data_IF_924467896216
#
_entry.id   IF_924467896216
#
_cell.length_a   1.000
_cell.length_b   1.000
_cell.length_c   1.000
_cell.angle_alpha   90.00
_cell.angle_beta   90.00
_cell.angle_gamma   90.00
#
_symmetry.space_group_name_H-M   'P 1'
#
loop_
_entity.id
_entity.type
_entity.pdbx_description
1 polymer ?
#
# COMPACT_ATOMS: atom_id res chain seq x y z
N UNK A 1 5.02 -6.12 -18.31
CA UNK A 1 6.35 -6.10 -17.66
C UNK A 1 6.05 -4.63 -16.72
N UNK A 2 6.33 -5.10 -15.67
CA UNK A 2 6.40 -4.05 -14.53
C UNK A 2 7.14 -3.19 -14.79
N UNK A 3 7.50 -2.31 -15.62
CA UNK A 3 8.80 -1.70 -15.38
C UNK A 3 9.10 -1.19 -13.90
N UNK A 4 10.37 -1.71 -13.61
CA UNK A 4 11.15 -1.37 -12.09
C UNK A 4 11.50 0.13 -12.75
N UNK A 5 10.21 1.00 -12.50
CA UNK A 5 10.91 2.52 -11.98
C UNK A 5 11.63 2.21 -10.61
N UNK A 6 13.40 2.43 -11.09
CA UNK A 6 13.97 2.72 -9.53
C UNK A 6 13.81 4.16 -8.88
N UNK A 7 13.13 4.37 -7.97
CA UNK A 7 13.18 5.27 -7.57
C UNK A 7 14.39 5.80 -7.13
N UNK A 8 14.55 7.60 -7.55
CA UNK A 8 16.18 7.76 -6.74
C UNK A 8 15.91 8.16 -5.94
N UNK A 9 16.62 8.25 -5.12
CA UNK A 9 16.60 8.70 -3.32
C UNK A 9 15.94 8.22 -2.47
N UNK A 10 14.93 7.24 -2.80
CA UNK A 10 14.31 6.12 -2.20
C UNK A 10 14.52 7.09 -0.33
N UNK A 11 13.39 7.21 0.55
CA UNK A 11 13.54 7.25 1.80
C UNK A 11 11.62 7.39 2.16
N UNK A 12 11.84 6.20 3.43
CA UNK A 12 10.40 6.34 4.13
C UNK A 12 10.30 6.55 5.49
N UNK A 13 9.89 6.86 5.73
CA UNK A 13 9.91 8.40 7.31
C UNK A 13 8.63 7.52 7.82
N UNK A 14 8.78 7.32 9.23
CA UNK A 14 6.83 6.86 10.40
C UNK A 14 6.65 8.33 10.40
N UNK A 15 5.32 7.87 10.21
CA UNK A 15 4.11 8.84 10.45
C UNK A 15 3.50 9.52 11.54
N UNK A 16 3.20 10.31 12.21
CA UNK A 16 2.47 10.38 13.12
C UNK A 16 0.79 10.55 12.80
N UNK A 17 0.21 11.60 13.43
CA UNK A 17 -1.48 11.63 13.44
C UNK A 17 -1.34 13.21 12.53
N UNK A 18 -1.78 13.09 11.24
CA UNK A 18 -1.69 14.32 10.34
C UNK A 18 -3.49 15.13 10.79
N UNK A 19 -3.51 16.00 10.74
CA UNK A 19 -4.94 16.30 10.83
C UNK A 19 -5.16 16.88 9.14
N UNK A 20 -6.38 17.17 9.24
CA UNK A 20 -6.82 18.14 7.84
C UNK A 20 -7.12 19.32 8.33
N UNK A 21 -6.29 20.35 7.39
CA UNK A 21 -6.48 21.98 7.99
C UNK A 21 -7.51 22.51 7.92
N UNK A 22 -8.21 22.06 7.10
CA UNK A 22 -9.61 22.36 6.89
C UNK A 22 -10.95 21.96 7.71
N UNK A 23 -10.43 20.57 7.90
CA UNK A 23 -11.48 19.79 8.78
C UNK A 23 -10.84 19.13 9.57
N UNK A 24 -10.53 20.03 10.55
CA UNK A 24 -9.60 19.50 12.32
C UNK A 24 -9.88 18.49 12.74
N UNK A 25 -11.35 17.85 12.97
CA UNK A 25 -11.77 16.72 13.33
C UNK A 25 -11.57 15.69 12.52
N UNK A 26 -11.13 15.66 11.28
CA UNK A 26 -10.27 14.52 10.33
C UNK A 26 -8.78 14.42 10.67
N UNK A 27 -8.21 13.65 10.66
CA UNK A 27 -7.18 12.99 10.86
C UNK A 27 -7.19 11.45 10.31
N UNK A 28 -5.62 11.37 10.19
CA UNK A 28 -4.78 10.08 9.67
C UNK A 28 -3.85 9.89 10.39
N UNK A 29 -3.36 8.58 10.28
CA UNK A 29 -2.03 8.17 10.74
C UNK A 29 -1.74 7.02 9.78
N UNK A 30 -0.66 7.39 8.61
CA UNK A 30 -0.26 6.33 7.70
C UNK A 30 0.65 5.28 7.95
N UNK A 31 1.03 4.52 7.83
CA UNK A 31 2.53 3.67 8.32
C UNK A 31 3.28 4.41 8.47
N UNK A 32 3.43 4.72 7.19
CA UNK A 32 5.02 5.55 6.30
C UNK A 32 4.28 6.50 5.66
N UNK A 33 5.31 7.63 5.30
CA UNK A 33 5.49 8.67 3.97
C UNK A 33 6.40 7.75 3.46
N UNK A 34 6.21 8.26 2.11
CA UNK A 34 7.23 7.48 0.76
C UNK A 34 7.72 8.93 0.10
N UNK A 35 8.93 9.25 0.16
CA UNK A 35 9.43 10.39 -0.54
C UNK A 35 10.65 9.93 -1.79
N UNK A 36 10.42 10.58 -2.98
CA UNK A 36 11.85 10.54 -3.89
C UNK A 36 12.44 11.52 -4.50
N UNK A 37 13.26 11.52 -5.06
CA UNK A 37 13.76 12.71 -6.19
C UNK A 37 12.99 12.80 -6.83
N UNK A 38 12.12 11.57 -7.88
CA UNK A 38 11.31 11.49 -9.13
C UNK A 38 9.77 11.62 -9.02
N UNK A 39 9.51 12.12 -7.71
CA UNK A 39 7.54 11.18 -7.68
C UNK A 39 7.09 12.49 -6.40
N UNK A 40 5.87 12.44 -6.70
CA UNK A 40 5.15 13.28 -5.81
C UNK A 40 5.53 12.85 -3.98
N UNK A 41 5.37 13.15 -3.07
CA UNK A 41 5.75 12.04 -1.68
C UNK A 41 4.15 10.98 -1.84
N UNK A 42 4.39 9.71 -1.75
CA UNK A 42 3.17 8.81 -1.75
C UNK A 42 3.24 8.25 -0.34
N UNK A 43 1.92 7.56 0.15
CA UNK A 43 1.39 7.09 1.68
C UNK A 43 2.30 5.12 1.54
N UNK A 44 2.71 4.98 2.84
CA UNK A 44 2.80 3.34 3.28
C UNK A 44 1.79 2.92 3.80
N UNK A 45 1.29 1.99 3.45
CA UNK A 45 -0.04 1.24 4.37
C UNK A 45 0.50 -0.48 4.56
N UNK A 46 0.94 -1.15 5.78
CA UNK A 46 1.77 -2.45 5.46
C UNK A 46 0.61 -3.50 6.41
N UNK A 47 0.03 -4.37 5.55
CA UNK A 47 -1.16 -5.29 5.98
C UNK A 47 -0.21 -7.03 6.24
N UNK A 48 -0.66 -7.41 7.60
CA UNK A 48 0.01 -8.29 8.03
C UNK A 48 -1.28 -9.31 8.28
N UNK A 49 -2.30 -9.21 7.62
CA UNK A 49 -3.02 -10.63 7.59
C UNK A 49 -2.97 -12.24 8.72
N UNK A 50 -3.62 -11.97 9.48
CA UNK A 50 -3.03 -13.32 10.38
C UNK A 50 -3.51 -14.56 9.73
N UNK A 51 -5.14 -14.58 9.16
CA UNK A 51 -5.76 -15.63 8.66
C UNK A 51 -4.88 -15.80 7.01
N UNK A 52 -4.05 -15.39 7.01
CA UNK A 52 -2.69 -15.61 5.82
C UNK A 52 -1.74 -16.61 6.12
N UNK A 53 -1.68 -16.36 7.19
CA UNK A 53 -0.20 -16.78 8.24
C UNK A 53 0.51 -18.24 7.44
N UNK A 54 -0.26 -19.28 6.92
CA UNK A 54 0.39 -20.21 6.38
C UNK A 54 -0.08 -20.64 5.06
N UNK A 55 -0.40 -19.51 4.27
CA UNK A 55 -0.87 -19.66 2.74
C UNK A 55 0.28 -18.94 1.77
N UNK A 56 0.39 -18.89 0.73
CA UNK A 56 1.23 -18.29 0.33
C UNK A 56 0.54 -17.07 -0.69
N UNK A 57 1.07 -15.60 -0.72
CA UNK A 57 0.46 -15.07 -1.74
C UNK A 57 -0.40 -15.13 -2.47
N UNK A 58 -0.15 -15.63 -3.35
CA UNK A 58 -0.94 -16.38 -4.78
C UNK A 58 -2.44 -16.88 -4.42
N UNK A 59 -2.16 -17.74 -3.03
CA UNK A 59 -3.22 -18.67 -2.92
C UNK A 59 -3.93 -17.96 -2.18
N UNK A 60 -3.43 -16.77 -1.51
CA UNK A 60 -4.39 -15.54 -0.47
C UNK A 60 -5.02 -14.93 -1.82
N UNK A 61 -5.06 -14.47 -2.84
CA UNK A 61 -5.61 -13.83 -4.09
C UNK A 61 -6.66 -14.62 -4.42
N UNK A 62 -7.26 -15.57 -4.58
CA UNK A 62 -8.54 -16.56 -4.58
C UNK A 62 -9.43 -15.69 -3.44
N UNK A 63 -9.05 -15.56 -2.17
CA UNK A 63 -9.82 -15.04 -1.30
C UNK A 63 -10.38 -13.44 -1.76
N UNK A 64 -11.49 -13.33 -1.95
CA UNK A 64 -12.43 -12.30 -2.33
C UNK A 64 -12.37 -10.89 -1.17
N UNK A 65 -12.22 -11.44 0.22
CA UNK A 65 -11.64 -10.67 1.17
C UNK A 65 -10.17 -10.28 1.38
N UNK A 66 -9.26 -10.97 0.61
CA UNK A 66 -7.90 -10.20 0.91
C UNK A 66 -7.59 -8.75 -0.10
N UNK A 67 -6.38 -8.50 0.38
CA UNK A 67 -6.51 -7.43 0.12
C UNK A 67 -5.59 -7.08 -1.37
N UNK A 68 -5.02 -8.24 -1.66
CA UNK A 68 -4.06 -8.16 -3.05
C UNK A 68 -4.83 -8.87 -4.04
N UNK A 69 -5.11 -8.94 -5.16
CA UNK A 69 -5.48 -9.54 -6.61
C UNK A 69 -4.34 -10.05 -7.37
N UNK A 70 -4.57 -10.49 -8.67
CA UNK A 70 -3.93 -11.02 -9.51
C UNK A 70 -4.69 -10.38 -11.11
N UNK A 71 -4.05 -9.74 -11.45
CA UNK A 71 -5.15 -8.43 -12.93
C UNK A 71 -4.73 -9.41 -13.87
N UNK A 72 -5.24 -9.09 -15.13
CA UNK A 72 -4.70 -9.27 -16.70
C UNK A 72 -3.36 -8.94 -16.38
N UNK A 73 -2.35 -10.29 -16.99
CA UNK A 73 -0.89 -9.47 -16.25
C UNK A 73 -0.15 -10.12 -15.87
N UNK A 74 -0.63 -10.92 -14.99
CA UNK A 74 -0.23 -11.82 -13.76
C UNK A 74 0.78 -11.57 -12.47
N UNK A 75 0.80 -10.07 -12.37
CA UNK A 75 1.37 -9.12 -11.19
C UNK A 75 0.57 -9.27 -10.41
N UNK A 76 1.09 -9.61 -9.38
CA UNK A 76 0.25 -9.56 -7.54
C UNK A 76 0.06 -8.02 -7.76
N UNK A 77 -0.63 -7.14 -7.12
CA UNK A 77 -1.55 -6.03 -7.30
C UNK A 77 -2.27 -5.62 -5.95
N UNK A 78 -2.06 -4.76 -4.98
CA UNK A 78 -3.51 -4.11 -4.05
C UNK A 78 -4.91 -4.38 -4.90
N UNK A 79 -5.73 -4.47 -4.62
CA UNK A 79 -7.12 -4.37 -5.04
C UNK A 79 -7.42 -2.89 -4.97
N UNK A 80 -7.48 -2.51 -6.12
CA UNK A 80 -8.32 -1.06 -6.06
C UNK A 80 -9.89 -0.79 -5.03
N UNK A 81 -10.52 -2.17 -5.46
CA UNK A 81 -11.52 -1.75 -4.63
C UNK A 81 -12.02 -2.64 -3.34
N UNK A 82 -12.67 -2.05 -1.98
CA UNK A 82 -12.77 -2.78 -0.99
C UNK A 82 -14.06 -3.71 -1.63
N UNK A 83 -14.72 -3.77 -2.02
CA UNK A 83 -15.95 -5.27 -2.71
C UNK A 83 -15.45 -6.51 -2.21
#
# INVERSE_FOLDING_TARGET
MAMQDHHEDINVAASGLILNPELPWIGASPDGVVTCACHEPGILEMKCPFSAKDRSLLECTKDSRFCLTVPEGGVISLKLNHS
#
